data_IF_167684696289
#
_entry.id   IF_167684696289
#
_cell.length_a   1.000
_cell.length_b   1.000
_cell.length_c   1.000
_cell.angle_alpha   90.00
_cell.angle_beta   90.00
_cell.angle_gamma   90.00
#
_symmetry.space_group_name_H-M   'P 1'
#
loop_
_entity.id
_entity.type
_entity.pdbx_description
1 polymer ?
#
# COMPACT_ATOMS: atom_id res chain seq x y z
N UNK A 1 -17.12 -38.15 -49.37
CA UNK A 1 -18.03 -38.27 -47.92
C UNK A 1 -16.82 -38.12 -47.14
N UNK A 2 -15.99 -39.03 -47.10
CA UNK A 2 -15.23 -38.79 -45.61
C UNK A 2 -14.26 -37.44 -46.12
N UNK A 3 -13.70 -37.26 -47.08
CA UNK A 3 -12.66 -35.94 -47.36
C UNK A 3 -13.51 -34.61 -46.77
N UNK A 4 -15.06 -35.00 -46.66
CA UNK A 4 -15.69 -33.20 -46.84
C UNK A 4 -15.80 -33.26 -45.22
N UNK A 5 -15.96 -34.47 -44.40
CA UNK A 5 -16.22 -34.94 -42.94
C UNK A 5 -14.97 -34.34 -42.04
N UNK A 6 -13.96 -34.40 -42.98
CA UNK A 6 -12.64 -34.22 -42.28
C UNK A 6 -12.34 -32.89 -42.33
N UNK A 7 -12.58 -32.08 -43.43
CA UNK A 7 -12.74 -30.14 -43.09
C UNK A 7 -13.41 -29.60 -42.20
N UNK A 8 -14.89 -30.32 -42.58
CA UNK A 8 -15.55 -29.79 -41.46
C UNK A 8 -15.00 -29.97 -39.75
N UNK A 9 -14.90 -31.51 -39.39
CA UNK A 9 -13.97 -31.80 -38.22
C UNK A 9 -12.57 -30.51 -37.70
N UNK A 10 -11.68 -29.82 -39.04
CA UNK A 10 -11.14 -29.37 -38.84
C UNK A 10 -11.36 -27.62 -38.48
N UNK A 11 -12.57 -27.22 -39.42
CA UNK A 11 -12.95 -25.91 -38.86
C UNK A 11 -13.87 -25.92 -37.64
N UNK A 12 -14.51 -27.23 -37.24
CA UNK A 12 -15.06 -27.29 -36.18
C UNK A 12 -14.14 -26.73 -34.69
N UNK A 13 -13.02 -27.80 -34.94
CA UNK A 13 -11.96 -27.53 -34.07
C UNK A 13 -10.53 -26.33 -34.08
N UNK A 14 -10.80 -25.41 -35.27
CA UNK A 14 -10.57 -24.16 -35.31
C UNK A 14 -11.10 -23.17 -34.73
N UNK A 15 -12.49 -23.32 -34.77
CA UNK A 15 -13.91 -22.59 -34.27
C UNK A 15 -13.90 -22.92 -32.46
N UNK A 16 -13.88 -23.74 -31.83
CA UNK A 16 -13.28 -24.52 -30.36
C UNK A 16 -11.96 -23.98 -29.96
N UNK A 17 -11.04 -23.55 -30.99
CA UNK A 17 -9.92 -22.94 -30.33
C UNK A 17 -10.29 -21.29 -30.44
N UNK A 18 -11.32 -20.50 -30.77
CA UNK A 18 -11.27 -19.40 -31.10
C UNK A 18 -12.09 -18.73 -29.75
N UNK A 19 -12.59 -19.16 -28.83
CA UNK A 19 -13.55 -18.95 -27.46
C UNK A 19 -12.84 -19.10 -26.47
N UNK A 20 -11.58 -19.23 -26.35
CA UNK A 20 -10.71 -18.56 -25.65
C UNK A 20 -11.14 -16.53 -24.97
N UNK A 21 -12.32 -16.43 -24.15
CA UNK A 21 -12.47 -15.59 -23.92
C UNK A 21 -10.98 -15.14 -22.74
N UNK A 22 -10.37 -14.02 -22.12
CA UNK A 22 -9.65 -13.88 -21.23
C UNK A 22 -10.63 -13.73 -20.27
N UNK A 23 -11.14 -14.34 -19.00
CA UNK A 23 -11.73 -13.91 -18.01
C UNK A 23 -11.49 -13.43 -16.83
N UNK A 24 -10.80 -11.83 -16.42
CA UNK A 24 -10.22 -11.00 -15.42
C UNK A 24 -10.42 -12.36 -14.11
N UNK A 25 -9.40 -12.84 -13.70
CA UNK A 25 -9.57 -13.73 -12.30
C UNK A 25 -9.28 -12.45 -11.18
N UNK A 26 -9.53 -12.74 -9.90
CA UNK A 26 -9.11 -11.94 -9.12
C UNK A 26 -7.73 -12.58 -8.27
N UNK A 27 -6.96 -11.85 -8.03
CA UNK A 27 -5.62 -12.50 -7.48
C UNK A 27 -5.75 -11.43 -6.20
N UNK A 28 -5.19 -12.37 -4.66
CA UNK A 28 -4.93 -11.49 -3.52
C UNK A 28 -3.73 -11.85 -3.14
N UNK A 29 -3.44 -10.39 -2.01
CA UNK A 29 -2.20 -10.98 -1.26
C UNK A 29 -2.72 -10.24 0.14
N UNK A 30 -1.95 -10.63 1.16
CA UNK A 30 -2.61 -10.24 2.91
C UNK A 30 -0.99 -9.85 3.29
N UNK A 31 -1.31 -8.44 3.71
CA UNK A 31 0.27 -8.00 4.21
C UNK A 31 0.13 -7.78 6.37
N UNK A 32 0.42 -8.57 7.07
CA UNK A 32 0.57 -8.53 8.39
C UNK A 32 1.84 -7.56 8.86
N UNK A 33 2.67 -7.37 8.25
CA UNK A 33 4.05 -6.84 8.70
C UNK A 33 3.87 -4.70 9.23
N UNK A 34 2.61 -4.33 8.39
CA UNK A 34 2.36 -3.10 7.71
C UNK A 34 1.74 -2.54 8.85
N UNK A 35 1.95 -0.62 9.70
CA UNK A 35 1.05 -0.13 10.34
C UNK A 35 0.51 -0.98 11.69
N UNK A 36 0.75 -1.88 12.03
CA UNK A 36 0.04 -2.68 13.12
C UNK A 36 -1.22 -3.32 12.77
N UNK A 37 -1.73 -3.63 11.35
CA UNK A 37 -2.86 -3.79 10.87
C UNK A 37 -3.03 -4.63 9.56
N UNK A 38 -4.10 -5.07 9.58
CA UNK A 38 -4.37 -6.33 8.16
C UNK A 38 -4.36 -5.50 7.07
N UNK A 39 -3.67 -5.78 5.97
CA UNK A 39 -4.61 -4.87 5.22
C UNK A 39 -4.51 -6.23 3.89
N UNK A 40 -5.85 -6.15 3.57
CA UNK A 40 -5.94 -7.03 2.09
C UNK A 40 -6.21 -6.29 1.00
N UNK A 41 -5.12 -6.78 -0.27
CA UNK A 41 -5.11 -6.28 -1.79
C UNK A 41 -5.76 -6.90 -2.47
N UNK A 42 -6.87 -6.59 -3.84
CA UNK A 42 -7.18 -7.99 -4.65
C UNK A 42 -7.42 -7.15 -5.73
N UNK A 43 -6.53 -7.82 -6.89
CA UNK A 43 -6.31 -7.12 -8.52
C UNK A 43 -7.18 -8.30 -8.91
N UNK A 44 -8.32 -7.13 -9.88
CA UNK A 44 -8.40 -7.98 -11.19
C UNK A 44 -8.44 -7.99 -12.87
N UNK A 45 -7.83 -8.88 -12.89
CA UNK A 45 -6.79 -9.05 -13.92
C UNK A 45 -6.56 -10.35 -14.75
N UNK A 46 -6.51 -10.55 -16.23
CA UNK A 46 -6.49 -11.52 -16.42
C UNK A 46 -5.23 -12.06 -17.38
N UNK A 47 -3.88 -11.40 -16.16
CA UNK A 47 -2.51 -11.54 -16.81
C UNK A 47 -2.20 -11.49 -15.34
N UNK A 48 -1.58 -12.76 -14.95
CA UNK A 48 -0.98 -13.15 -13.55
C UNK A 48 -0.08 -13.13 -12.99
N UNK A 49 1.53 -12.82 -14.10
CA UNK A 49 2.35 -12.12 -13.92
C UNK A 49 2.10 -10.29 -13.51
N UNK A 50 1.51 -9.74 -14.11
CA UNK A 50 1.13 -8.31 -13.89
C UNK A 50 0.42 -8.23 -12.49
N UNK A 51 -0.20 -9.33 -11.60
CA UNK A 51 -0.99 -9.19 -10.83
C UNK A 51 0.09 -9.30 -9.74
N UNK A 52 1.33 -10.32 -9.66
CA UNK A 52 2.20 -10.20 -9.27
C UNK A 52 3.39 -9.33 -8.90
N UNK A 53 3.44 -8.37 -10.05
CA UNK A 53 4.32 -7.13 -10.40
C UNK A 53 3.98 -6.51 -9.37
N UNK A 54 2.24 -6.39 -9.20
CA UNK A 54 1.56 -4.81 -8.33
C UNK A 54 1.77 -5.15 -7.31
N UNK A 55 1.58 -6.54 -7.09
CA UNK A 55 1.65 -6.76 -5.30
C UNK A 55 3.27 -5.97 -4.76
N UNK A 56 4.44 -6.85 -5.55
CA UNK A 56 5.87 -6.09 -5.42
C UNK A 56 5.44 -4.67 -5.40
N UNK A 57 4.91 -3.82 -6.22
CA UNK A 57 4.84 -2.51 -6.15
C UNK A 57 3.67 -1.98 -5.04
N UNK A 58 3.48 -2.67 -4.27
CA UNK A 58 2.04 -2.33 -3.77
C UNK A 58 2.53 -2.71 -2.30
N UNK A 59 3.70 -3.51 -2.05
CA UNK A 59 3.93 -3.84 -1.00
C UNK A 59 5.64 -3.12 -0.44
N UNK A 60 6.49 -2.58 -1.77
CA UNK A 60 7.11 -1.06 -1.13
C UNK A 60 6.45 0.06 -0.81
N UNK A 61 4.97 0.26 -1.77
CA UNK A 61 4.87 1.54 -0.87
C UNK A 61 4.17 1.95 0.65
N UNK A 62 3.84 0.26 1.01
CA UNK A 62 3.58 -0.02 2.18
C UNK A 62 4.61 -0.10 3.33
N UNK A 63 5.74 -0.53 2.87
CA UNK A 63 7.09 -0.66 3.79
C UNK A 63 7.42 0.90 3.86
N UNK A 64 7.34 1.64 2.73
CA UNK A 64 7.87 3.10 2.53
C UNK A 64 6.99 3.92 3.75
N UNK A 65 5.65 3.78 3.67
CA UNK A 65 5.27 4.37 4.59
C UNK A 65 5.20 3.97 5.75
N UNK A 66 4.94 3.00 6.11
CA UNK A 66 5.30 1.78 7.29
C UNK A 66 6.39 2.71 8.34
N UNK A 67 7.49 2.46 7.65
CA UNK A 67 9.20 3.13 8.23
C UNK A 67 8.97 4.71 8.10
N UNK A 68 8.56 5.36 7.17
CA UNK A 68 8.16 7.03 7.46
C UNK A 68 7.68 7.18 8.18
N UNK A 69 6.34 6.74 8.42
CA UNK A 69 5.07 7.40 9.28
C UNK A 69 5.00 6.87 10.62
N UNK A 70 5.70 5.72 11.20
CA UNK A 70 5.70 5.28 12.73
C UNK A 70 6.41 5.86 13.32
N UNK A 71 5.55 6.32 14.63
CA UNK A 71 5.83 7.43 15.66
C UNK A 71 6.47 6.18 16.77
N UNK A 72 6.21 5.06 16.80
CA UNK A 72 6.33 4.07 17.91
C UNK A 72 8.32 3.52 17.91
N UNK A 73 8.79 3.20 16.50
CA UNK A 73 10.03 2.89 16.31
C UNK A 73 10.90 3.81 15.61
N UNK A 74 12.35 3.27 15.92
CA UNK A 74 13.52 4.24 14.87
C UNK A 74 13.37 3.76 13.54
N UNK A 75 13.59 4.76 12.87
CA UNK A 75 14.55 3.72 11.50
C UNK A 75 15.59 2.71 11.68
N UNK A 76 15.48 1.48 10.93
CA UNK A 76 16.67 0.66 11.03
C UNK A 76 17.39 0.95 10.88
N UNK A 77 19.40 0.58 11.33
CA UNK A 77 20.25 0.96 10.77
C UNK A 77 20.61 0.96 9.76
N UNK A 78 20.37 0.09 8.81
CA UNK A 78 20.56 0.73 6.98
C UNK A 78 19.40 0.86 6.06
N UNK A 79 18.27 1.60 7.41
CA UNK A 79 17.48 2.59 6.13
C UNK A 79 17.87 3.68 5.57
N UNK A 80 17.34 3.22 4.49
CA UNK A 80 17.88 4.60 3.41
C UNK A 80 17.22 5.91 3.51
N UNK A 81 16.26 5.73 4.69
CA UNK A 81 15.27 6.78 4.71
C UNK A 81 16.56 8.02 5.62
N UNK A 82 16.13 9.57 5.22
CA UNK A 82 16.84 10.40 6.83
C UNK A 82 15.81 10.46 7.83
N UNK A 83 14.58 10.19 8.30
CA UNK A 83 14.08 10.43 9.66
C UNK A 83 12.76 10.32 9.24
N UNK A 84 12.31 9.31 10.42
CA UNK A 84 10.56 9.48 10.74
C UNK A 84 10.22 10.05 11.39
N UNK A 85 8.65 9.71 11.81
CA UNK A 85 8.09 10.33 12.47
C UNK A 85 8.43 9.96 14.20
N UNK A 86 9.12 8.94 14.73
CA UNK A 86 9.95 8.75 15.62
C UNK A 86 10.93 10.06 15.72
N UNK A 87 12.42 9.88 14.79
CA UNK A 87 12.84 10.75 15.08
C UNK A 87 13.01 12.05 15.07
N UNK A 88 11.67 12.81 14.28
CA UNK A 88 11.29 14.38 14.20
C UNK A 88 10.69 14.24 15.88
N UNK A 89 9.78 13.52 16.47
CA UNK A 89 9.10 13.31 17.52
C UNK A 89 10.20 13.66 19.09
N UNK A 90 11.49 13.21 18.70
CA UNK A 90 12.90 13.06 19.72
C UNK A 90 13.57 14.99 19.48
N UNK A 91 13.17 15.57 18.53
CA UNK A 91 14.19 16.70 18.22
C UNK A 91 13.15 17.83 18.23
N UNK A 92 13.64 18.49 19.34
CA UNK A 92 12.90 19.48 19.47
C UNK A 92 13.73 20.83 19.35
N UNK A 93 13.00 22.08 18.11
CA UNK A 93 13.50 23.07 17.66
C UNK A 93 14.48 23.27 17.08
N UNK A 94 14.40 22.32 15.86
CA UNK A 94 15.82 22.17 15.21
C UNK A 94 14.87 21.83 14.05
N UNK A 95 15.88 22.22 12.86
CA UNK A 95 15.78 21.89 11.08
C UNK A 95 16.21 20.66 11.09
N UNK A 96 14.80 19.57 10.81
CA UNK A 96 15.60 18.06 10.30
C UNK A 96 15.12 18.02 8.78
N UNK A 97 15.76 17.07 8.08
CA UNK A 97 15.96 17.34 6.76
C UNK A 97 15.39 16.01 6.41
N UNK A 98 14.27 15.97 5.81
CA UNK A 98 13.27 14.56 5.63
C UNK A 98 13.10 13.76 4.08
N UNK A 99 13.01 12.93 3.55
CA UNK A 99 12.52 12.53 2.73
C UNK A 99 11.27 12.82 2.12
N UNK A 100 11.23 13.48 0.65
CA UNK A 100 10.08 13.99 -0.02
C UNK A 100 8.47 13.01 0.09
N UNK A 101 8.63 11.96 -0.04
CA UNK A 101 6.75 11.35 0.17
C UNK A 101 7.10 11.45 2.17
N UNK A 102 7.67 11.80 3.09
CA UNK A 102 7.26 12.41 4.12
C UNK A 102 6.76 13.80 4.82
N UNK A 103 7.52 14.91 3.71
CA UNK A 103 7.39 15.82 3.86
C UNK A 103 6.21 16.50 2.95
N UNK A 104 5.80 15.72 1.87
CA UNK A 104 4.14 15.99 1.25
C UNK A 104 2.83 15.45 1.86
N UNK A 105 3.01 13.94 3.37
CA UNK A 105 2.24 14.01 4.04
C UNK A 105 2.01 14.61 4.94
N UNK A 106 3.31 15.65 6.04
CA UNK A 106 3.19 16.70 6.44
C UNK A 106 2.15 17.89 5.94
N UNK A 107 2.79 18.20 4.76
CA UNK A 107 1.92 19.36 4.33
C UNK A 107 0.04 19.24 3.78
N UNK A 108 0.26 17.60 3.71
CA UNK A 108 -1.29 17.58 3.33
C UNK A 108 -2.13 17.33 5.14
N UNK A 109 -1.07 16.79 5.99
CA UNK A 109 -2.26 17.29 7.31
C UNK A 109 -2.08 18.35 8.08
N UNK A 110 -1.06 19.63 7.55
CA UNK A 110 -1.76 20.22 8.07
C UNK A 110 -2.21 21.41 6.86
N UNK A 111 -2.75 21.00 5.67
CA UNK A 111 -3.92 21.38 4.83
C UNK A 111 -4.97 21.41 5.41
N UNK A 112 -5.36 19.80 5.81
CA UNK A 112 -6.49 19.13 6.52
C UNK A 112 -6.60 19.77 7.90
N UNK A 113 -5.78 20.39 8.84
CA UNK A 113 -5.85 20.67 9.67
C UNK A 113 -6.57 21.95 9.64
N UNK A 114 -6.12 23.63 8.65
CA UNK A 114 -6.59 24.41 8.16
C UNK A 114 -8.28 23.75 7.74
N UNK A 115 -8.01 23.08 7.18
CA UNK A 115 -9.61 23.01 6.43
C UNK A 115 -10.81 22.51 7.56
N UNK A 116 -10.37 21.98 8.31
CA UNK A 116 -11.29 21.82 9.52
C UNK A 116 -10.69 21.88 10.38
N UNK A 117 -10.38 23.22 10.67
CA UNK A 117 -10.41 24.67 11.85
C UNK A 117 -9.79 23.59 13.02
N UNK A 118 -8.55 22.92 12.84
CA UNK A 118 -7.96 22.11 13.73
C UNK A 118 -8.75 20.75 14.66
N UNK A 119 -10.16 20.13 13.66
CA UNK A 119 -10.37 18.77 14.17
C UNK A 119 -9.15 18.14 13.69
N UNK A 120 -8.87 18.10 13.12
CA UNK A 120 -7.84 17.00 12.18
C UNK A 120 -6.62 17.34 12.80
N UNK A 121 -5.72 16.79 13.83
CA UNK A 121 -4.47 17.37 13.86
C UNK A 121 -3.67 16.72 14.62
N UNK A 122 -2.53 16.28 13.55
CA UNK A 122 -1.74 15.11 13.91
C UNK A 122 -0.79 15.40 15.10
N UNK A 123 -0.51 16.35 15.68
CA UNK A 123 0.65 17.28 16.78
C UNK A 123 -0.09 16.82 18.23
N UNK A 124 -1.24 16.09 18.06
CA UNK A 124 -1.61 15.67 19.54
C UNK A 124 -1.69 14.68 19.99
N UNK A 125 -0.35 14.29 19.45
CA UNK A 125 0.39 12.91 20.01
C UNK A 125 0.43 12.98 21.51
N UNK A 126 1.03 13.63 22.86
CA UNK A 126 1.01 13.89 23.99
C UNK A 126 -0.54 14.20 24.59
N UNK A 127 -1.56 14.42 23.97
CA UNK A 127 -2.53 14.30 24.46
C UNK A 127 -3.51 12.54 24.51
N UNK A 128 -3.06 12.34 23.55
CA UNK A 128 -3.23 10.64 22.98
C UNK A 128 -2.69 9.83 24.33
N UNK A 129 -1.52 10.43 24.59
CA UNK A 129 -0.57 9.51 25.09
C UNK A 129 -1.62 9.03 26.86
N UNK A 130 -1.67 10.79 27.44
CA UNK A 130 -2.35 10.78 28.56
C UNK A 130 -3.45 10.25 28.28
N UNK A 131 -4.70 10.07 27.50
CA UNK A 131 -5.80 9.07 27.23
C UNK A 131 -5.82 7.43 27.28
N UNK A 132 -4.45 7.19 26.34
CA UNK A 132 -3.90 5.62 26.38
C UNK A 132 -3.73 5.29 27.91
N UNK A 133 -2.88 6.03 28.87
CA UNK A 133 -2.30 5.60 29.72
C UNK A 133 -3.54 5.44 31.00
N UNK A 134 -4.63 6.18 30.73
CA UNK A 134 -5.80 6.11 31.48
C UNK A 134 -6.71 5.10 31.25
N UNK A 135 -7.29 4.49 29.73
CA UNK A 135 -8.37 3.44 29.36
C UNK A 135 -7.52 2.26 29.51
N UNK A 136 -6.17 2.43 29.45
CA UNK A 136 -5.64 0.98 28.77
C UNK A 136 -4.51 -0.08 30.40
N UNK A 137 -4.76 1.10 30.77
CA UNK A 137 -3.89 1.15 32.53
C UNK A 137 -5.42 -0.54 32.90
#
# INVERSE_FOLDING_TARGET
MKKITYVILLIISILALSACESKAEVYSINFFDYMDTFINVQIYTDDEDLAKDLFDDIEKVYALYHDLTTGYEPLKEDSPYLANIYSINQTLNERIEIDEPLYNILIDAEEIKALTNGYFDVSVGKIVDVWKNVILD
#
